data_IF_684234114538
#
_entry.id   IF_684234114538
#
_cell.length_a   1.000
_cell.length_b   1.000
_cell.length_c   1.000
_cell.angle_alpha   90.00
_cell.angle_beta   90.00
_cell.angle_gamma   90.00
#
_symmetry.space_group_name_H-M   'P 1'
#
loop_
_entity.id
_entity.type
_entity.pdbx_description
1 polymer ?
#
# COMPACT_ATOMS: atom_id res chain seq x y z
N UNK A 1 26.08 9.33 -3.00
CA UNK A 1 24.56 9.86 -3.06
C UNK A 1 23.41 9.78 -1.83
N UNK A 2 23.30 11.41 -1.38
CA UNK A 2 22.45 11.08 -0.30
C UNK A 2 21.19 10.48 -0.55
N UNK A 3 20.50 8.92 -0.36
CA UNK A 3 19.87 8.95 -0.77
C UNK A 3 18.40 8.97 -0.03
N UNK A 4 17.43 9.43 -0.23
CA UNK A 4 15.83 10.04 0.23
C UNK A 4 15.60 9.56 1.60
N UNK A 5 15.84 8.14 1.74
CA UNK A 5 16.08 7.48 3.08
C UNK A 5 16.92 7.81 4.06
N UNK A 6 17.76 8.36 3.69
CA UNK A 6 19.04 9.22 4.99
C UNK A 6 18.78 10.80 5.36
N UNK A 7 17.84 11.11 4.86
CA UNK A 7 16.86 11.78 5.31
C UNK A 7 16.46 12.47 6.98
N UNK A 8 16.74 12.96 7.45
CA UNK A 8 15.94 12.94 8.90
C UNK A 8 14.86 13.37 8.82
N UNK A 9 14.06 14.36 8.37
CA UNK A 9 12.81 14.24 8.29
C UNK A 9 12.89 14.80 6.51
N UNK A 10 11.33 14.27 6.52
CA UNK A 10 10.77 14.16 5.05
C UNK A 10 10.08 15.36 4.81
N UNK A 11 9.87 16.44 3.84
CA UNK A 11 8.54 17.20 3.56
C UNK A 11 7.89 16.68 3.02
N UNK A 12 6.68 17.29 2.82
CA UNK A 12 5.59 16.74 2.13
C UNK A 12 6.04 16.88 0.77
N UNK A 13 6.54 17.72 0.00
CA UNK A 13 7.23 17.33 -1.34
C UNK A 13 7.73 16.16 -1.62
N UNK A 14 8.94 16.11 -0.70
CA UNK A 14 9.90 14.61 -0.56
C UNK A 14 9.06 13.68 -0.88
N UNK A 15 7.93 13.59 -0.04
CA UNK A 15 6.69 11.97 -0.25
C UNK A 15 6.50 12.06 -1.80
N UNK A 16 6.00 13.42 -2.08
CA UNK A 16 4.77 13.34 -3.64
C UNK A 16 5.62 12.80 -4.69
N UNK A 17 7.19 13.94 -4.67
CA UNK A 17 8.25 13.90 -6.20
C UNK A 17 8.85 11.62 -6.00
N UNK A 18 8.75 11.42 -4.57
CA UNK A 18 9.19 10.23 -4.59
C UNK A 18 8.02 9.05 -4.92
N UNK A 19 6.47 9.31 -4.62
CA UNK A 19 5.65 8.13 -4.85
C UNK A 19 5.13 8.52 -6.35
N UNK A 20 5.51 10.10 -6.99
CA UNK A 20 5.07 10.12 -8.59
C UNK A 20 6.90 8.64 -9.01
N UNK A 21 7.71 9.25 -8.71
CA UNK A 21 8.89 8.17 -9.41
C UNK A 21 8.52 7.04 -9.09
N UNK A 22 8.09 6.51 -7.87
CA UNK A 22 7.40 4.82 -7.95
C UNK A 22 6.49 4.52 -8.78
N UNK A 23 5.76 5.57 -8.81
CA UNK A 23 4.31 5.31 -10.20
C UNK A 23 5.03 5.53 -11.52
N UNK A 24 6.05 5.91 -11.93
CA UNK A 24 6.44 5.87 -13.20
C UNK A 24 6.42 4.14 -13.85
N UNK A 25 6.62 3.30 -12.69
CA UNK A 25 6.45 1.82 -13.48
C UNK A 25 4.84 1.66 -13.91
N UNK A 26 4.39 2.17 -13.93
CA UNK A 26 2.68 2.26 -13.99
C UNK A 26 2.72 2.71 -15.82
N UNK A 27 3.17 3.78 -16.30
CA UNK A 27 3.05 4.46 -17.24
C UNK A 27 3.01 3.60 -18.54
N UNK A 28 2.41 3.80 -19.54
CA UNK A 28 1.61 3.14 -20.63
C UNK A 28 1.16 1.98 -20.55
N UNK A 29 0.78 1.53 -19.00
CA UNK A 29 0.46 -0.08 -18.92
C UNK A 29 -1.38 0.23 -19.31
N UNK A 30 -2.05 -0.77 -19.56
CA UNK A 30 -3.12 -1.34 -19.61
C UNK A 30 -4.07 -0.84 -17.95
N UNK A 31 -5.45 -1.11 -18.19
CA UNK A 31 -6.04 -1.15 -16.65
C UNK A 31 -5.48 -2.59 -16.08
N UNK A 32 -5.47 -3.65 -16.63
CA UNK A 32 -5.30 -4.95 -15.97
C UNK A 32 -3.67 -5.09 -15.42
N UNK A 33 -3.07 -4.96 -16.31
CA UNK A 33 -1.81 -4.59 -15.79
C UNK A 33 -1.06 -3.98 -14.87
N UNK A 34 -1.75 -2.73 -14.71
CA UNK A 34 -1.70 -1.31 -13.68
C UNK A 34 -2.54 -2.35 -12.50
N UNK A 35 -3.38 -3.00 -12.21
CA UNK A 35 -4.38 -4.00 -11.51
C UNK A 35 -3.19 -4.48 -10.80
N UNK A 36 -3.09 -5.19 -11.83
CA UNK A 36 -1.94 -6.55 -11.26
C UNK A 36 -1.08 -6.29 -10.74
N UNK A 37 -0.23 -5.11 -10.73
CA UNK A 37 1.12 -4.69 -10.19
C UNK A 37 0.09 -3.75 -9.06
N UNK A 38 -1.03 -3.54 -8.75
CA UNK A 38 -1.33 -2.74 -7.52
C UNK A 38 -1.50 -4.09 -6.40
N UNK A 39 -2.27 -5.05 -6.66
CA UNK A 39 -2.54 -6.14 -6.55
C UNK A 39 -1.31 -6.70 -5.27
N UNK A 40 -0.34 -7.04 -6.09
CA UNK A 40 1.14 -7.39 -6.36
C UNK A 40 1.81 -6.73 -4.87
N UNK A 41 1.80 -5.36 -5.32
CA UNK A 41 2.27 -4.33 -4.76
C UNK A 41 1.43 -4.33 -3.34
N UNK A 42 0.35 -4.79 -2.68
CA UNK A 42 -0.33 -4.53 -1.99
C UNK A 42 -0.16 -5.80 -1.24
N UNK A 43 0.02 -7.25 -1.55
CA UNK A 43 0.19 -8.29 -1.08
C UNK A 43 1.89 -8.35 -0.32
N UNK A 44 3.08 -7.38 -0.83
CA UNK A 44 4.62 -7.62 -0.52
C UNK A 44 4.22 -6.33 0.68
N UNK A 45 3.56 -5.45 0.41
CA UNK A 45 3.47 -4.59 1.67
C UNK A 45 2.61 -5.40 3.15
N UNK A 46 1.85 -6.70 2.97
CA UNK A 46 1.23 -6.98 3.45
C UNK A 46 2.01 -8.09 4.07
N UNK A 47 3.42 -8.75 3.78
CA UNK A 47 4.34 -9.31 3.87
C UNK A 47 5.19 -8.35 4.94
N UNK A 48 5.56 -7.48 4.18
CA UNK A 48 6.60 -6.23 4.94
C UNK A 48 6.09 -5.76 6.30
N UNK A 49 4.25 -5.97 6.74
CA UNK A 49 4.11 -5.61 8.18
C UNK A 49 3.51 -6.93 8.58
N UNK A 50 3.72 -8.14 8.05
CA UNK A 50 3.92 -9.40 8.86
C UNK A 50 5.06 -9.21 9.93
N UNK A 51 6.56 -9.44 8.73
CA UNK A 51 7.99 -9.59 9.04
C UNK A 51 8.43 -7.79 10.01
N UNK A 52 7.38 -7.31 9.84
CA UNK A 52 7.74 -5.71 11.07
C UNK A 52 6.90 -6.19 12.55
N UNK A 53 5.65 -7.24 12.90
CA UNK A 53 5.37 -7.65 13.47
C UNK A 53 6.13 -8.62 14.59
N UNK A 54 6.95 -9.57 13.63
CA UNK A 54 7.89 -10.51 14.22
C UNK A 54 8.95 -10.00 14.79
N UNK A 55 9.38 -9.33 13.89
CA UNK A 55 11.22 -8.78 14.13
C UNK A 55 11.00 -7.41 15.56
N UNK A 56 10.26 -6.84 15.49
CA UNK A 56 10.17 -5.54 16.31
C UNK A 56 8.65 -5.77 17.60
N UNK A 57 7.45 -6.47 17.24
CA UNK A 57 6.70 -6.62 18.38
C UNK A 57 6.54 -8.06 18.84
N UNK A 58 7.61 -9.34 18.55
CA UNK A 58 7.89 -10.18 18.65
C UNK A 58 6.30 -10.93 18.74
N UNK A 59 5.68 -10.98 17.82
CA UNK A 59 4.77 -11.73 17.58
C UNK A 59 4.73 -12.69 16.51
N UNK A 60 4.26 -14.38 17.19
CA UNK A 60 4.92 -15.09 16.74
C UNK A 60 4.73 -15.62 14.87
N UNK A 61 5.36 -16.27 14.23
CA UNK A 61 5.42 -16.37 12.42
C UNK A 61 3.92 -17.19 12.33
N UNK A 62 3.24 -18.30 13.40
CA UNK A 62 2.37 -19.03 13.20
C UNK A 62 1.06 -18.04 13.30
N UNK A 63 1.15 -16.73 14.01
CA UNK A 63 0.17 -15.38 14.18
C UNK A 63 0.09 -15.05 13.21
N UNK A 64 1.32 -14.86 12.33
CA UNK A 64 1.37 -13.88 11.38
C UNK A 64 1.20 -14.36 9.76
N UNK A 65 1.31 -15.63 9.55
CA UNK A 65 0.90 -16.40 8.48
C UNK A 65 -0.40 -16.37 8.35
N UNK A 66 -1.29 -16.32 9.12
CA UNK A 66 -2.46 -16.41 8.59
C UNK A 66 -3.26 -14.93 8.64
N UNK A 67 -2.54 -13.52 9.13
CA UNK A 67 -2.70 -12.39 8.61
C UNK A 67 -3.23 -12.01 7.19
N UNK A 68 -4.54 -11.27 7.14
CA UNK A 68 -4.20 -10.45 5.77
C UNK A 68 -3.96 -9.50 6.08
N UNK A 69 -3.94 -8.24 5.40
CA UNK A 69 -3.58 -7.01 5.38
C UNK A 69 -4.47 -5.88 6.28
N UNK A 70 -5.50 -6.50 6.47
CA UNK A 70 -6.41 -5.61 7.35
C UNK A 70 -6.23 -5.72 8.61
N UNK A 71 -5.68 -7.79 8.99
CA UNK A 71 -5.10 -7.97 10.65
C UNK A 71 -4.06 -7.27 10.51
N UNK A 72 -3.26 -7.50 9.93
CA UNK A 72 -1.83 -6.84 10.55
C UNK A 72 -1.99 -5.51 10.50
N UNK A 73 -2.66 -4.78 9.21
CA UNK A 73 -2.53 -3.26 10.49
C UNK A 73 -3.33 -3.06 11.37
N UNK A 74 -4.33 -3.81 12.09
CA UNK A 74 -4.66 -3.75 13.05
C UNK A 74 -3.94 -4.45 14.21
N UNK A 75 -3.42 -5.29 13.79
CA UNK A 75 -2.19 -5.89 15.02
C UNK A 75 -1.07 -5.35 15.24
N UNK A 76 -0.62 -3.95 13.93
CA UNK A 76 0.19 -2.79 14.25
C UNK A 76 -0.20 -2.04 15.20
N UNK A 77 -1.51 -1.39 14.88
CA UNK A 77 -2.05 -0.60 15.55
C UNK A 77 -2.30 -0.79 17.06
N UNK A 78 -2.83 -2.30 16.92
CA UNK A 78 -2.98 -2.65 19.14
C UNK A 78 -1.52 -2.11 19.49
N UNK A 79 -0.38 -2.91 18.66
CA UNK A 79 1.15 -3.11 19.34
C UNK A 79 1.54 -1.33 19.79
N UNK A 80 0.94 -0.30 19.17
CA UNK A 80 1.35 0.81 19.64
C UNK A 80 2.16 1.43 18.22
N UNK A 81 2.25 0.86 17.01
CA UNK A 81 2.99 1.49 16.64
C UNK A 81 1.95 3.04 15.97
N UNK A 82 3.11 3.81 15.02
CA UNK A 82 2.77 4.88 15.29
C UNK A 82 1.84 5.50 14.43
N UNK A 83 0.29 6.14 14.74
CA UNK A 83 -0.65 6.54 14.20
C UNK A 83 -0.65 7.24 12.87
N UNK A 84 0.48 7.83 12.48
CA UNK A 84 -0.15 8.47 11.09
C UNK A 84 0.44 7.36 10.24
N UNK A 85 1.01 6.53 10.33
CA UNK A 85 1.18 5.30 9.40
C UNK A 85 0.32 4.42 9.61
N UNK A 86 -0.47 3.91 10.61
CA UNK A 86 -1.77 3.58 10.73
C UNK A 86 -3.02 3.89 10.27
N UNK A 87 -2.89 5.17 10.39
CA UNK A 87 -3.99 5.77 9.39
C UNK A 87 -3.69 5.56 8.04
N UNK A 88 -2.77 5.81 7.49
CA UNK A 88 -2.17 5.47 6.29
C UNK A 88 -3.06 4.25 5.69
N UNK A 89 -2.25 3.22 6.13
CA UNK A 89 -2.85 1.56 6.19
C UNK A 89 -3.86 1.75 6.47
N UNK A 90 -5.11 2.17 7.60
CA UNK A 90 -6.56 2.24 7.20
C UNK A 90 -7.01 2.63 5.63
N UNK A 91 -6.73 3.70 4.97
CA UNK A 91 -7.04 3.88 3.88
C UNK A 91 -6.31 3.09 2.58
N UNK A 92 -5.14 2.15 2.80
CA UNK A 92 -4.53 1.37 1.79
C UNK A 92 -5.75 0.19 1.62
N UNK A 93 -6.35 -0.43 3.13
CA UNK A 93 -7.19 -1.67 3.07
C UNK A 93 -7.93 -1.58 3.10
N UNK A 94 -8.99 -0.10 2.92
CA UNK A 94 -10.18 0.13 2.33
C UNK A 94 -10.02 0.28 0.80
N UNK A 95 -8.88 0.74 0.39
CA UNK A 95 -8.77 1.01 -1.12
C UNK A 95 -8.53 -0.50 -1.94
N UNK A 96 -7.84 -0.99 -1.09
CA UNK A 96 -7.28 -2.78 -1.82
C UNK A 96 -8.68 -3.32 -1.66
N UNK A 97 -9.83 -3.32 -0.93
CA UNK A 97 -10.94 -4.05 -1.03
C UNK A 97 -11.81 -3.56 -1.79
N UNK A 98 -12.38 -2.39 -1.92
CA UNK A 98 -12.80 -1.56 -2.87
C UNK A 98 -12.21 -2.12 -4.42
N UNK A 99 -11.17 -2.00 -4.46
CA UNK A 99 -10.37 -2.64 -5.59
C UNK A 99 -10.86 -3.97 -6.32
N UNK A 100 -10.72 -4.63 -5.39
CA UNK A 100 -10.73 -6.19 -5.20
C UNK A 100 -12.44 -6.80 -5.63
N UNK A 101 -13.57 -5.72 -4.72
CA UNK A 101 -14.91 -5.83 -5.38
C UNK A 101 -15.19 -5.83 -6.27
N UNK A 102 -14.16 -4.48 -7.06
CA UNK A 102 -14.16 -3.93 -8.15
C UNK A 102 -14.40 -4.73 -9.39
N UNK A 103 -13.31 -5.73 -9.51
CA UNK A 103 -12.98 -6.40 -10.18
C UNK A 103 -13.40 -7.77 -10.40
N UNK A 104 -14.29 -8.43 -9.33
CA UNK A 104 -15.10 -9.17 -9.21
C UNK A 104 -16.60 -9.25 -9.68
N UNK A 105 -16.96 -7.70 -9.84
CA UNK A 105 -18.33 -7.04 -10.11
C UNK A 105 -17.74 -7.09 -11.76
N UNK A 106 -16.98 -6.28 -12.00
CA UNK A 106 -16.43 -5.87 -13.19
C UNK A 106 -15.84 -7.20 -14.68
N UNK A 107 -15.34 -8.48 -13.59
CA UNK A 107 -15.21 -9.62 -14.37
C UNK A 107 -16.84 -10.45 -14.98
N UNK A 108 -17.64 -10.15 -14.16
CA UNK A 108 -18.96 -11.04 -14.23
C UNK A 108 -19.78 -9.67 -15.65
N UNK A 109 -19.48 -8.70 -15.55
CA UNK A 109 -20.31 -6.94 -16.32
C UNK A 109 -19.23 -7.10 -17.66
N UNK A 110 -18.23 -6.51 -17.71
CA UNK A 110 -16.93 -6.80 -18.66
C UNK A 110 -16.98 -8.00 -19.50
N UNK A 111 -17.11 -9.00 -19.22
CA UNK A 111 -16.98 -10.13 -19.95
C UNK A 111 -18.60 -9.96 -21.39
N UNK A 112 -19.85 -9.16 -20.02
CA UNK A 112 -21.31 -9.24 -20.80
C UNK A 112 -21.46 -8.21 -21.39
N UNK A 113 -21.02 -6.96 -21.58
CA UNK A 113 -21.48 -5.73 -22.58
C UNK A 113 -20.75 -4.89 -22.81
N UNK A 114 -19.20 -5.24 -23.26
CA UNK A 114 -18.19 -4.24 -24.22
C UNK A 114 -18.23 -2.87 -23.81
N UNK A 115 -18.26 -2.32 -22.78
CA UNK A 115 -18.25 -1.00 -22.83
C UNK A 115 -16.96 -0.21 -22.38
N UNK A 116 -16.88 0.71 -23.02
CA UNK A 116 -15.53 1.75 -23.25
C UNK A 116 -15.67 2.64 -22.14
N UNK A 117 -16.63 3.15 -21.75
CA UNK A 117 -16.51 4.41 -20.98
C UNK A 117 -16.57 4.29 -19.22
N UNK A 118 -16.76 2.84 -19.05
CA UNK A 118 -16.55 2.28 -17.33
C UNK A 118 -15.10 2.29 -17.23
N UNK A 119 -14.33 2.05 -18.15
CA UNK A 119 -12.55 1.74 -17.93
C UNK A 119 -12.37 3.46 -17.68
N UNK A 120 -12.73 4.29 -18.62
CA UNK A 120 -11.83 5.67 -17.53
C UNK A 120 -12.10 5.96 -16.56
N UNK A 121 -13.61 6.38 -16.05
CA UNK A 121 -13.58 6.51 -14.29
C UNK A 121 -13.10 5.28 -13.74
N UNK A 122 -12.91 3.71 -13.68
CA UNK A 122 -12.24 2.84 -13.28
C UNK A 122 -10.53 3.27 -13.28
N UNK A 123 -9.99 2.74 -14.17
CA UNK A 123 -8.62 4.16 -14.42
C UNK A 123 -8.60 5.18 -12.98
N UNK A 124 -8.89 6.23 -13.54
CA UNK A 124 -8.72 7.33 -12.06
C UNK A 124 -9.22 6.52 -10.83
N UNK A 125 -9.87 6.20 -10.39
CA UNK A 125 -9.80 5.65 -9.15
C UNK A 125 -8.73 4.00 -9.11
N UNK A 126 -8.62 3.73 -10.13
CA UNK A 126 -7.46 2.62 -9.94
C UNK A 126 -5.52 3.41 -9.83
N UNK A 127 -5.58 4.64 -10.44
CA UNK A 127 -4.19 5.87 -10.02
C UNK A 127 -4.39 6.22 -8.79
N UNK A 128 -5.69 6.54 -8.13
CA UNK A 128 -6.02 7.02 -7.01
C UNK A 128 -5.47 5.84 -5.25
N UNK A 129 -6.14 4.41 -5.81
CA UNK A 129 -5.35 3.29 -4.94
C UNK A 129 -3.72 3.33 -5.06
N UNK A 130 -3.27 3.70 -6.14
CA UNK A 130 -1.90 3.45 -6.66
C UNK A 130 -1.05 3.98 -5.84
N UNK A 131 -1.44 5.54 -5.58
CA UNK A 131 -0.94 6.57 -5.75
C UNK A 131 -0.36 6.42 -3.67
N UNK A 132 -1.80 6.05 -2.90
CA UNK A 132 -1.63 5.68 -1.62
C UNK A 132 -1.11 4.64 -1.46
N UNK A 133 -1.15 3.52 -2.28
CA UNK A 133 -0.50 2.55 -1.62
C UNK A 133 1.31 2.75 -1.64
N UNK A 134 1.14 3.18 -3.21
CA UNK A 134 2.72 3.58 -3.31
C UNK A 134 3.26 4.82 -2.00
N UNK A 135 2.35 5.22 -1.30
CA UNK A 135 3.24 6.34 -0.54
C UNK A 135 2.88 5.47 0.74
N UNK A 136 1.87 4.17 0.67
CA UNK A 136 2.54 3.30 2.39
C UNK A 136 3.63 2.66 1.81
N UNK A 137 3.91 2.25 0.99
CA UNK A 137 5.35 1.50 0.96
C UNK A 137 6.25 2.24 1.01
N UNK A 138 6.63 3.37 -0.01
CA UNK A 138 7.83 4.40 0.66
C UNK A 138 7.96 4.70 1.72
N UNK A 139 6.70 5.06 2.55
CA UNK A 139 7.26 5.56 4.05
C UNK A 139 7.29 4.07 4.91
N UNK A 140 7.19 3.04 4.73
CA UNK A 140 7.38 1.74 4.95
C UNK A 140 8.95 1.36 5.02
N UNK A 141 9.24 1.69 3.95
CA UNK A 141 10.78 1.58 3.71
C UNK A 141 11.89 2.61 4.47
N UNK A 142 10.35 4.05 4.25
CA UNK A 142 11.76 5.01 5.06
C UNK A 142 11.84 4.61 6.74
N UNK A 143 10.98 4.09 6.60
CA UNK A 143 10.45 3.67 8.49
C UNK A 143 11.56 2.70 9.17
N UNK A 144 11.31 1.82 8.41
CA UNK A 144 12.34 0.69 8.59
C UNK A 144 14.34 1.11 8.44
N UNK A 145 13.97 1.69 7.18
CA UNK A 145 15.73 2.56 7.02
C UNK A 145 16.26 2.73 8.36
N UNK A 146 15.23 4.21 9.30
CA UNK A 146 15.56 4.95 9.83
C UNK A 146 14.84 4.26 11.53
N UNK A 147 14.61 3.23 11.38
CA UNK A 147 14.22 2.40 12.84
C UNK A 147 13.28 3.37 13.75
N UNK A 148 12.19 4.36 13.00
CA UNK A 148 11.28 5.12 13.10
C UNK A 148 10.10 4.82 13.21
N UNK A 149 10.06 3.19 13.84
CA UNK A 149 8.38 2.91 13.98
C UNK A 149 7.65 3.29 15.58
N UNK A 150 8.13 3.77 16.41
CA UNK A 150 7.56 3.94 17.66
C UNK A 150 8.29 5.20 18.09
N UNK A 151 7.11 6.31 18.51
CA UNK A 151 7.50 7.80 18.56
C UNK A 151 7.93 7.60 20.23
N UNK A 152 9.51 8.06 20.28
CA UNK A 152 9.70 8.18 21.71
C UNK A 152 9.27 9.23 22.30
N UNK A 153 8.61 9.01 23.90
CA UNK A 153 7.89 10.00 24.63
C UNK A 153 8.50 10.59 25.04
#
# INVERSE_FOLDING_TARGET
MSTIYDKEKLSGDDIQDEVFRRMEKYDHKSFLECFSIYLGTAQILEFGLKKLLEERFNVTEDETERMTLGQARARLENVGLRSDYTELLKQVVKDRNNAAHELLANQAVIGSLGVDFSQRMQFKDLKHFIFGLERAVFLFDYLQHNNAWVVDA
#
